data_IF_490074407470
#
_entry.id   IF_490074407470
#
_cell.length_a   1.000
_cell.length_b   1.000
_cell.length_c   1.000
_cell.angle_alpha   90.00
_cell.angle_beta   90.00
_cell.angle_gamma   90.00
#
_symmetry.space_group_name_H-M   'P 1'
#
loop_
_entity.id
_entity.type
_entity.pdbx_description
1 polymer ?
#
# COMPACT_ATOMS: atom_id res chain seq x y z
N UNK A 1 50.51 -23.38 0.94
CA UNK A 1 50.10 -21.96 1.39
C UNK A 1 49.55 -20.97 0.47
N UNK A 2 48.30 -20.49 1.00
CA UNK A 2 47.86 -20.92 2.43
C UNK A 2 46.12 -21.51 1.87
N UNK A 3 45.15 -22.14 2.99
CA UNK A 3 44.28 -21.75 2.56
C UNK A 3 43.24 -21.15 4.15
N UNK A 4 42.30 -20.27 3.52
CA UNK A 4 42.12 -19.41 4.40
C UNK A 4 40.52 -19.77 4.54
N UNK A 5 40.33 -20.89 5.67
CA UNK A 5 39.22 -21.20 6.25
C UNK A 5 38.40 -19.76 6.78
N UNK A 6 37.00 -19.48 5.56
CA UNK A 6 36.29 -17.91 6.18
C UNK A 6 36.14 -18.66 7.78
N UNK A 7 36.18 -17.64 8.79
CA UNK A 7 36.25 -17.76 10.17
C UNK A 7 34.67 -17.41 10.37
N UNK A 8 34.33 -18.62 11.64
CA UNK A 8 32.86 -18.81 11.93
C UNK A 8 32.61 -17.34 12.55
N UNK A 9 31.08 -17.10 12.47
CA UNK A 9 30.40 -16.04 13.33
C UNK A 9 30.73 -16.37 14.51
N UNK A 10 31.43 -15.46 14.98
CA UNK A 10 31.09 -15.93 16.45
C UNK A 10 30.41 -14.95 17.51
N UNK A 11 28.94 -15.75 17.61
CA UNK A 11 27.93 -14.82 18.67
C UNK A 11 28.47 -14.50 20.35
N UNK A 12 29.14 -13.70 20.65
CA UNK A 12 29.70 -13.92 22.12
C UNK A 12 28.72 -13.82 22.92
N UNK A 13 29.06 -14.52 23.99
CA UNK A 13 27.96 -15.28 25.00
C UNK A 13 26.96 -14.01 25.66
N UNK A 14 25.66 -14.25 25.88
CA UNK A 14 24.74 -13.52 26.40
C UNK A 14 25.26 -13.28 27.88
N UNK A 15 24.92 -11.98 28.45
CA UNK A 15 25.40 -11.64 29.30
C UNK A 15 24.20 -12.02 30.12
N UNK A 16 24.87 -13.04 31.70
CA UNK A 16 23.85 -13.53 32.63
C UNK A 16 22.89 -12.60 33.20
N UNK A 17 21.85 -12.40 33.34
CA UNK A 17 21.23 -11.53 34.58
C UNK A 17 21.01 -12.12 35.80
N UNK A 18 22.08 -11.17 36.72
CA UNK A 18 22.29 -11.37 37.90
C UNK A 18 20.96 -11.59 38.89
N UNK A 19 20.71 -11.97 39.79
CA UNK A 19 19.63 -12.52 40.65
C UNK A 19 18.80 -11.47 41.06
N UNK A 20 17.22 -11.40 41.66
CA UNK A 20 16.35 -10.58 41.92
C UNK A 20 16.57 -10.18 43.75
N UNK A 21 15.79 -9.47 43.99
CA UNK A 21 14.20 -9.69 44.97
C UNK A 21 13.02 -9.58 44.23
N UNK A 22 12.46 -10.43 44.07
CA UNK A 22 10.66 -10.57 44.44
C UNK A 22 9.99 -9.14 44.68
N UNK A 23 9.42 -8.75 44.00
CA UNK A 23 7.60 -7.85 44.28
C UNK A 23 7.37 -8.94 43.55
N UNK A 24 5.56 -9.14 44.28
CA UNK A 24 4.07 -10.20 43.66
C UNK A 24 3.46 -9.17 42.40
N UNK A 25 2.92 -9.57 42.22
CA UNK A 25 2.46 -9.39 40.96
C UNK A 25 0.69 -8.46 41.37
N UNK A 26 0.97 -7.18 40.44
CA UNK A 26 -0.45 -6.33 41.00
C UNK A 26 -1.75 -7.17 39.83
N UNK A 27 -2.26 -7.70 40.94
CA UNK A 27 -3.92 -8.04 40.62
C UNK A 27 -4.53 -6.78 40.43
N UNK A 28 -5.37 -6.38 38.58
CA UNK A 28 -6.07 -5.31 38.58
C UNK A 28 -7.33 -5.02 39.80
N UNK A 29 -7.07 -4.16 40.54
CA UNK A 29 -8.35 -3.70 41.62
C UNK A 29 -9.84 -3.32 41.39
N UNK A 30 -10.93 -3.75 41.51
CA UNK A 30 -12.10 -3.96 41.07
C UNK A 30 -12.63 -2.51 41.51
N UNK A 31 -13.63 -1.52 40.74
CA UNK A 31 -14.19 -0.47 41.82
C UNK A 31 -14.97 -1.35 42.55
N UNK A 32 -14.81 -1.33 43.78
CA UNK A 32 -16.53 -1.36 44.80
C UNK A 32 -17.14 -0.42 45.07
N UNK A 33 -18.19 -0.44 45.45
CA UNK A 33 -19.52 0.80 45.54
C UNK A 33 -20.57 -0.03 46.78
N UNK A 34 -19.35 0.19 48.13
CA UNK A 34 -20.42 0.45 49.06
C UNK A 34 -20.85 1.66 49.72
N UNK A 35 -22.44 1.68 50.83
CA UNK A 35 -22.48 3.08 50.99
C UNK A 35 -22.75 3.61 52.51
N UNK A 36 -23.45 4.46 52.03
CA UNK A 36 -24.05 4.88 53.90
C UNK A 36 -23.28 5.41 55.15
N UNK A 37 -23.27 7.12 55.36
CA UNK A 37 -23.36 8.02 56.20
C UNK A 37 -22.85 7.52 57.80
N UNK A 38 -22.64 8.67 58.53
CA UNK A 38 -23.21 8.63 59.91
C UNK A 38 -22.22 10.07 60.44
N UNK A 39 -22.97 11.41 60.56
CA UNK A 39 -23.01 11.92 62.10
C UNK A 39 -24.00 13.48 61.76
N UNK A 40 -24.74 14.09 62.83
CA UNK A 40 -25.72 14.67 62.73
C UNK A 40 -25.59 15.38 64.08
N UNK A 41 -25.76 16.54 64.43
CA UNK A 41 -26.36 17.65 65.04
C UNK A 41 -26.73 18.62 64.15
N UNK A 42 -27.78 19.45 63.76
CA UNK A 42 -29.40 19.73 64.38
C UNK A 42 -30.33 21.22 63.30
N UNK A 43 -31.20 21.29 64.16
CA UNK A 43 -31.99 21.84 63.39
C UNK A 43 -32.27 23.26 64.29
N UNK A 44 -33.64 24.13 64.03
CA UNK A 44 -34.86 24.08 62.95
C UNK A 44 -34.73 25.63 62.25
N UNK A 45 -35.98 25.32 61.53
CA UNK A 45 -36.32 25.97 60.47
C UNK A 45 -37.44 27.35 60.71
N UNK A 46 -38.00 28.33 59.36
CA UNK A 46 -39.04 27.95 58.56
C UNK A 46 -38.66 28.66 57.41
N UNK A 47 -38.72 28.18 55.77
CA UNK A 47 -40.01 27.02 55.61
C UNK A 47 -40.48 28.32 54.44
N UNK A 48 -40.23 28.22 53.14
CA UNK A 48 -41.13 28.27 51.84
C UNK A 48 -40.77 27.43 50.87
N UNK A 49 -42.16 27.19 50.32
CA UNK A 49 -42.26 26.03 48.93
C UNK A 49 -41.49 26.38 48.08
N UNK A 50 -40.71 25.14 47.45
CA UNK A 50 -40.34 25.11 46.19
C UNK A 50 -41.20 25.39 44.94
N UNK A 51 -40.74 26.26 44.06
CA UNK A 51 -41.40 26.94 42.82
C UNK A 51 -41.07 25.78 41.69
N UNK A 52 -42.33 24.90 41.36
CA UNK A 52 -42.33 24.17 40.17
C UNK A 52 -41.54 24.93 38.60
N UNK A 53 -41.51 23.94 37.89
CA UNK A 53 -41.01 24.63 36.58
C UNK A 53 -42.14 24.70 36.00
N UNK A 54 -42.47 25.72 35.37
CA UNK A 54 -43.35 25.89 34.48
C UNK A 54 -43.23 25.95 33.24
N UNK A 55 -43.55 25.15 32.71
CA UNK A 55 -42.71 24.95 30.81
C UNK A 55 -43.68 25.84 30.02
N UNK A 56 -44.19 27.47 30.17
CA UNK A 56 -45.44 28.00 29.41
C UNK A 56 -45.17 29.46 29.37
N UNK A 57 -43.87 30.00 29.29
CA UNK A 57 -43.92 31.91 29.73
C UNK A 57 -43.18 32.40 28.29
N UNK A 58 -44.24 32.37 27.06
CA UNK A 58 -43.43 32.84 25.92
C UNK A 58 -43.25 34.83 26.28
N UNK A 59 -42.00 35.59 26.28
CA UNK A 59 -42.17 36.72 25.72
C UNK A 59 -42.04 36.58 24.60
N UNK A 60 -42.30 37.87 23.73
CA UNK A 60 -42.99 38.63 22.75
C UNK A 60 -41.64 38.47 21.53
N UNK A 61 -41.58 38.08 20.50
CA UNK A 61 -41.32 38.09 19.15
C UNK A 61 -40.45 39.39 19.31
N UNK A 62 -39.05 39.99 19.19
CA UNK A 62 -38.60 40.81 18.35
C UNK A 62 -38.10 40.53 17.41
N UNK A 63 -38.52 40.73 15.80
CA UNK A 63 -38.44 40.02 15.04
C UNK A 63 -36.32 41.01 14.49
N UNK A 64 -35.94 39.75 14.01
CA UNK A 64 -34.36 40.18 13.90
C UNK A 64 -34.18 39.47 12.84
N UNK A 65 -34.40 40.73 11.40
CA UNK A 65 -34.51 39.72 9.96
C UNK A 65 -33.22 39.59 10.17
N UNK A 66 -32.02 38.16 10.06
CA UNK A 66 -31.01 37.78 9.74
C UNK A 66 -30.71 36.51 9.38
N UNK A 67 -31.39 35.95 8.63
CA UNK A 67 -30.73 34.30 8.52
C UNK A 67 -29.58 34.30 7.35
N UNK A 68 -28.43 34.18 8.20
CA UNK A 68 -27.40 33.04 7.46
C UNK A 68 -26.33 32.94 8.72
N UNK A 69 -26.48 32.26 9.66
CA UNK A 69 -25.47 31.99 10.63
C UNK A 69 -24.33 30.39 10.54
N UNK A 70 -24.51 30.08 9.25
CA UNK A 70 -24.27 28.61 8.23
C UNK A 70 -23.07 28.94 7.18
N UNK A 71 -22.90 29.98 6.82
CA UNK A 71 -21.96 30.72 5.26
C UNK A 71 -20.80 30.73 5.53
N UNK A 72 -20.34 31.37 6.55
CA UNK A 72 -19.17 32.10 6.35
C UNK A 72 -18.23 31.06 6.58
N UNK A 73 -18.21 29.91 7.50
CA UNK A 73 -17.06 29.07 7.93
C UNK A 73 -16.29 28.56 5.98
N UNK A 74 -17.00 28.65 5.14
CA UNK A 74 -16.34 27.60 3.97
C UNK A 74 -16.05 28.49 3.21
N UNK A 75 -16.26 29.93 2.64
CA UNK A 75 -15.77 30.96 1.83
C UNK A 75 -14.23 31.53 2.20
N UNK A 76 -13.44 31.30 3.41
CA UNK A 76 -12.20 32.05 3.74
C UNK A 76 -10.98 30.69 3.08
N UNK A 77 -11.38 29.06 2.65
CA UNK A 77 -10.26 29.31 1.94
C UNK A 77 -10.23 28.57 0.11
N UNK A 78 -12.31 29.67 -0.42
CA UNK A 78 -12.67 29.42 -1.83
C UNK A 78 -11.81 30.02 -2.68
N UNK A 79 -10.92 31.30 -1.80
CA UNK A 79 -10.56 32.37 -2.54
C UNK A 79 -9.47 31.84 -3.40
N UNK A 80 -9.17 32.65 -4.92
CA UNK A 80 -7.92 31.75 -5.23
C UNK A 80 -6.57 32.19 -4.84
N UNK A 81 -6.29 33.39 -4.32
CA UNK A 81 -5.52 33.90 -4.02
C UNK A 81 -5.31 33.89 -2.06
N UNK A 82 -5.99 32.98 -1.62
CA UNK A 82 -5.75 32.73 -0.15
C UNK A 82 -4.17 32.63 0.58
N UNK A 83 -3.88 33.54 1.38
CA UNK A 83 -2.67 33.77 1.84
C UNK A 83 -1.81 32.31 2.27
N UNK A 84 -2.64 31.84 3.50
CA UNK A 84 -2.18 30.45 3.66
C UNK A 84 -2.16 29.16 2.49
N UNK A 85 -2.50 29.56 1.61
CA UNK A 85 -2.45 28.73 0.10
C UNK A 85 -1.45 28.70 -0.24
N UNK A 86 -1.13 30.48 -0.94
CA UNK A 86 0.06 30.38 -1.51
C UNK A 86 1.65 30.46 -0.40
N UNK A 87 1.30 30.42 0.97
CA UNK A 87 2.16 29.82 1.99
C UNK A 87 2.50 28.33 1.59
N UNK A 88 1.65 27.54 1.78
CA UNK A 88 1.84 26.62 1.54
C UNK A 88 2.67 26.06 0.42
N UNK A 89 1.68 26.80 -0.55
CA UNK A 89 2.82 26.29 -2.31
C UNK A 89 4.57 26.92 -2.37
N UNK A 90 4.79 28.15 -1.10
CA UNK A 90 6.07 27.69 -1.01
C UNK A 90 6.70 27.22 0.06
N UNK A 91 6.34 26.80 0.62
CA UNK A 91 6.93 25.33 1.33
C UNK A 91 7.19 24.36 0.29
N UNK A 92 5.78 23.80 -0.12
CA UNK A 92 5.61 22.89 -1.46
C UNK A 92 7.40 22.92 -2.34
N UNK A 93 7.51 24.42 -2.92
CA UNK A 93 8.20 24.68 -3.86
C UNK A 93 9.25 24.52 -3.00
N UNK A 94 10.16 24.59 -2.27
CA UNK A 94 11.49 24.59 -1.51
C UNK A 94 11.11 23.28 -0.73
N UNK A 95 10.09 22.62 -0.26
CA UNK A 95 10.94 20.82 0.26
C UNK A 95 10.45 19.74 -1.02
N UNK A 96 9.78 20.18 -1.76
CA UNK A 96 9.16 18.84 -3.05
C UNK A 96 9.51 19.42 -4.06
N UNK A 97 10.21 20.12 -5.00
CA UNK A 97 10.60 20.81 -6.54
C UNK A 97 9.67 20.38 -7.34
N UNK A 98 10.16 18.96 -7.19
CA UNK A 98 10.19 18.13 -8.50
C UNK A 98 8.31 17.79 -8.61
N UNK A 99 7.72 18.19 -7.40
CA UNK A 99 6.14 17.53 -7.43
C UNK A 99 5.21 18.74 -7.69
N UNK A 100 6.23 19.75 -7.49
CA UNK A 100 5.28 21.01 -7.83
C UNK A 100 5.34 21.64 -9.41
N UNK A 101 6.29 21.00 -9.78
CA UNK A 101 6.75 21.86 -11.36
C UNK A 101 5.92 20.80 -12.27
N UNK A 102 5.08 19.92 -11.29
CA UNK A 102 4.36 19.00 -12.78
C UNK A 102 2.98 19.02 -12.11
N UNK A 103 2.53 19.74 -10.51
CA UNK A 103 0.98 19.38 -9.89
C UNK A 103 0.82 20.59 -9.18
N UNK A 104 1.60 21.88 -9.25
CA UNK A 104 1.06 23.16 -8.52
C UNK A 104 -0.73 22.94 -8.19
N UNK A 105 -1.04 23.37 -9.48
CA UNK A 105 -2.74 23.34 -9.50
C UNK A 105 -3.23 22.12 -8.88
N UNK A 106 -3.16 20.84 -8.71
CA UNK A 106 -3.60 19.76 -7.65
C UNK A 106 -3.20 20.58 -6.34
N UNK A 107 -1.82 20.22 -6.30
CA UNK A 107 -1.38 20.69 -4.83
C UNK A 107 -2.18 22.03 -4.18
N UNK A 108 -2.53 23.02 -4.88
CA UNK A 108 -3.12 24.51 -4.24
C UNK A 108 -4.63 23.67 -4.17
N UNK A 109 -5.43 22.87 -4.71
CA UNK A 109 -6.59 22.21 -4.60
C UNK A 109 -6.79 21.71 -3.90
N UNK A 110 -5.53 20.51 -3.38
CA UNK A 110 -5.60 19.85 -2.10
C UNK A 110 -4.90 20.52 -0.68
N UNK A 111 -4.09 22.37 -0.88
CA UNK A 111 -4.10 22.64 0.23
C UNK A 111 -5.44 23.45 0.59
N UNK A 112 -6.62 23.89 -0.11
CA UNK A 112 -7.32 24.97 0.07
C UNK A 112 -8.66 23.86 0.81
N UNK A 113 -8.36 22.42 0.47
CA UNK A 113 -9.17 21.22 0.84
C UNK A 113 -8.49 21.14 2.26
N UNK A 114 -7.40 21.06 2.85
CA UNK A 114 -7.15 20.63 4.25
C UNK A 114 -6.20 21.83 5.02
N UNK A 115 -6.31 22.94 4.52
CA UNK A 115 -5.76 23.83 5.30
C UNK A 115 -6.68 25.03 6.78
N UNK A 116 -8.05 24.06 6.23
CA UNK A 116 -9.26 23.81 7.71
C UNK A 116 -8.34 23.29 9.07
N UNK A 117 -7.79 22.24 8.76
CA UNK A 117 -7.12 21.28 9.57
C UNK A 117 -7.78 21.05 10.81
N UNK A 118 -8.70 20.07 10.07
CA UNK A 118 -9.74 19.84 11.48
C UNK A 118 -9.18 17.89 11.92
N UNK A 119 -9.48 17.30 13.02
CA UNK A 119 -8.93 16.15 13.40
C UNK A 119 -9.78 15.20 12.46
N UNK A 120 -11.01 15.04 12.23
CA UNK A 120 -11.59 14.79 11.07
C UNK A 120 -11.34 14.62 10.05
N UNK A 121 -10.86 15.63 9.14
CA UNK A 121 -10.47 15.87 7.63
C UNK A 121 -9.49 15.20 7.70
N UNK A 122 -8.18 14.74 8.35
CA UNK A 122 -7.01 14.94 8.42
C UNK A 122 -7.03 13.23 8.60
N UNK A 123 -8.34 12.29 9.72
CA UNK A 123 -8.30 11.39 9.67
C UNK A 123 -8.82 10.36 8.48
N UNK A 124 -9.86 11.30 7.87
CA UNK A 124 -10.62 10.91 6.87
C UNK A 124 -9.11 11.37 5.45
N UNK A 125 -8.70 11.78 5.60
CA UNK A 125 -7.64 12.43 4.13
C UNK A 125 -7.14 11.11 3.28
N UNK A 126 -7.39 11.53 1.99
CA UNK A 126 -6.94 10.74 1.09
C UNK A 126 -7.30 8.96 1.54
N UNK A 127 -8.64 8.62 1.76
CA UNK A 127 -8.81 7.63 2.10
C UNK A 127 -9.38 6.73 0.73
N UNK A 128 -10.17 7.58 -0.11
CA UNK A 128 -10.49 6.84 -1.46
C UNK A 128 -9.21 6.81 -2.29
N UNK A 129 -8.10 7.75 -2.66
CA UNK A 129 -7.05 7.28 -3.00
C UNK A 129 -5.77 5.87 -2.37
N UNK A 130 -6.24 5.96 -1.40
CA UNK A 130 -5.32 4.36 -0.46
C UNK A 130 -6.38 3.44 -0.67
N UNK A 131 -7.94 3.12 -1.06
CA UNK A 131 -8.54 2.31 -1.55
C UNK A 131 -8.70 2.20 -3.00
N UNK A 132 -8.03 3.16 -3.50
CA UNK A 132 -7.85 3.20 -4.96
C UNK A 132 -6.71 2.31 -5.56
N UNK A 133 -5.70 2.49 -4.85
CA UNK A 133 -4.42 1.92 -4.48
C UNK A 133 -4.38 0.59 -4.16
N UNK A 134 -5.26 0.01 -3.28
CA UNK A 134 -5.06 -1.10 -2.52
C UNK A 134 -5.83 -2.19 -3.57
N UNK A 135 -6.61 -1.43 -4.03
CA UNK A 135 -7.83 -2.55 -5.77
C UNK A 135 -6.79 -2.27 -6.30
N UNK A 136 -5.61 -1.25 -6.93
CA UNK A 136 -4.57 -1.65 -7.82
C UNK A 136 -3.49 -2.93 -7.80
N UNK A 137 -3.21 -3.15 -6.10
CA UNK A 137 -2.77 -4.32 -6.13
C UNK A 137 -3.10 -6.07 -6.64
N UNK A 138 -4.49 -5.83 -6.79
CA UNK A 138 -4.91 -7.18 -7.07
C UNK A 138 -4.61 -7.57 -8.71
N UNK A 139 -4.69 -6.88 -9.33
CA UNK A 139 -4.62 -6.96 -10.94
C UNK A 139 -2.93 -7.45 -11.08
N UNK A 140 -1.65 -6.45 -9.81
CA UNK A 140 -0.38 -7.18 -9.93
C UNK A 140 -0.26 -8.56 -9.71
N UNK A 141 -1.10 -8.64 -8.47
CA UNK A 141 -1.14 -10.07 -7.68
C UNK A 141 -1.36 -11.57 -8.62
N UNK A 142 -2.77 -10.44 -9.48
CA UNK A 142 -3.24 -12.40 -10.55
C UNK A 142 -2.14 -12.08 -11.54
N UNK A 143 -1.43 -11.61 -11.91
CA UNK A 143 -0.50 -11.26 -13.06
C UNK A 143 0.91 -11.88 -12.66
N UNK A 144 1.17 -12.13 -11.44
CA UNK A 144 2.27 -13.04 -10.44
C UNK A 144 1.94 -13.85 -10.48
N UNK A 145 0.69 -14.29 -10.43
CA UNK A 145 0.08 -16.14 -10.27
C UNK A 145 -0.13 -16.22 -11.43
N UNK A 146 -0.59 -15.67 -12.56
CA UNK A 146 -0.31 -16.12 -13.54
C UNK A 146 0.71 -16.75 -14.90
N UNK A 147 1.84 -15.67 -14.63
CA UNK A 147 3.15 -16.00 -14.68
C UNK A 147 3.76 -17.36 -14.34
N UNK A 148 3.60 -17.71 -12.53
CA UNK A 148 3.99 -18.72 -12.40
C UNK A 148 3.03 -20.13 -12.80
N UNK A 149 1.23 -19.85 -12.73
CA UNK A 149 0.78 -21.11 -13.46
C UNK A 149 1.37 -21.63 -14.90
N UNK A 150 1.50 -20.25 -15.63
CA UNK A 150 2.20 -21.00 -17.20
C UNK A 150 3.21 -22.08 -17.15
N UNK A 151 4.32 -22.36 -15.88
CA UNK A 151 5.11 -22.56 -15.59
C UNK A 151 6.05 -22.85 -16.96
N UNK A 152 5.83 -22.13 -17.86
CA UNK A 152 7.17 -22.15 -19.10
C UNK A 152 8.42 -22.73 -18.78
N UNK A 153 9.20 -22.49 -17.52
CA UNK A 153 10.32 -23.00 -17.44
C UNK A 153 10.78 -24.47 -17.65
N UNK A 154 9.47 -25.56 -16.66
CA UNK A 154 9.02 -26.86 -16.68
C UNK A 154 8.88 -27.32 -18.11
N UNK A 155 7.56 -26.31 -18.59
CA UNK A 155 7.45 -26.87 -20.21
C UNK A 155 8.37 -26.96 -21.01
N UNK A 156 9.39 -26.23 -21.48
CA UNK A 156 10.95 -26.46 -22.04
C UNK A 156 11.33 -27.38 -21.60
N UNK A 157 11.82 -27.39 -20.38
CA UNK A 157 12.53 -28.44 -19.67
C UNK A 157 12.06 -29.98 -20.09
N UNK A 158 11.00 -29.97 -19.79
CA UNK A 158 10.25 -31.51 -20.61
C UNK A 158 10.62 -31.18 -21.87
N UNK A 159 10.03 -30.52 -22.75
CA UNK A 159 10.52 -30.50 -23.95
C UNK A 159 11.64 -30.55 -24.76
N UNK A 160 12.60 -30.05 -24.07
CA UNK A 160 14.44 -30.43 -23.84
C UNK A 160 14.50 -31.75 -23.53
N UNK A 161 14.05 -32.44 -23.30
CA UNK A 161 14.90 -33.73 -22.17
C UNK A 161 13.90 -34.49 -23.28
N UNK A 162 12.64 -34.29 -23.78
CA UNK A 162 12.37 -35.20 -24.61
C UNK A 162 12.80 -34.90 -26.19
N UNK A 163 13.72 -34.25 -26.18
CA UNK A 163 14.93 -34.65 -27.54
C UNK A 163 16.17 -35.03 -27.05
N UNK A 164 16.59 -35.76 -25.56
CA UNK A 164 17.95 -36.21 -25.20
C UNK A 164 17.31 -37.94 -25.46
N UNK A 165 17.98 -38.09 -26.70
CA UNK A 165 17.30 -39.48 -27.14
C UNK A 165 17.73 -40.89 -26.07
N UNK A 166 17.48 -41.78 -25.95
CA UNK A 166 17.57 -42.88 -24.94
C UNK A 166 18.83 -43.36 -26.00
N UNK A 167 20.09 -43.60 -25.13
CA UNK A 167 21.28 -44.01 -25.51
C UNK A 167 21.61 -45.49 -25.91
N UNK A 168 20.90 -46.61 -26.14
CA UNK A 168 20.45 -48.02 -26.23
C UNK A 168 19.67 -48.51 -26.71
N UNK A 169 19.44 -49.95 -26.96
CA UNK A 169 18.53 -50.82 -27.83
C UNK A 169 17.52 -50.74 -26.75
N UNK A 170 17.29 -50.70 -25.91
CA UNK A 170 16.52 -50.66 -24.87
C UNK A 170 15.11 -49.56 -25.25
N UNK A 171 15.71 -48.32 -25.31
CA UNK A 171 14.84 -47.13 -26.19
C UNK A 171 13.65 -47.53 -27.13
N UNK A 172 14.44 -48.29 -28.11
CA UNK A 172 13.64 -48.94 -28.80
C UNK A 172 12.41 -49.31 -28.98
N UNK A 173 12.29 -50.50 -27.56
CA UNK A 173 11.04 -51.13 -27.35
C UNK A 173 10.14 -50.53 -26.04
N UNK A 174 10.47 -49.39 -25.38
CA UNK A 174 9.48 -48.81 -24.44
C UNK A 174 8.91 -47.86 -25.44
N UNK A 175 8.81 -47.52 -26.74
CA UNK A 175 8.22 -46.78 -27.29
C UNK A 175 7.25 -45.62 -27.19
N UNK A 176 7.11 -44.73 -25.81
CA UNK A 176 5.90 -44.21 -25.33
C UNK A 176 6.58 -42.67 -24.89
N UNK A 177 7.61 -42.23 -25.20
CA UNK A 177 7.94 -41.25 -24.92
C UNK A 177 7.81 -40.29 -25.82
N UNK A 178 7.02 -39.58 -25.36
CA UNK A 178 6.21 -37.67 -26.12
C UNK A 178 7.00 -37.29 -27.19
N UNK A 179 6.87 -37.33 -28.29
CA UNK A 179 7.35 -36.91 -29.51
C UNK A 179 7.67 -35.24 -29.26
N UNK A 180 9.01 -34.58 -29.48
CA UNK A 180 9.36 -33.16 -29.11
C UNK A 180 8.17 -31.74 -29.75
N UNK A 181 7.28 -32.71 -31.22
CA UNK A 181 6.64 -32.73 -31.33
C UNK A 181 5.20 -32.30 -30.98
N UNK A 182 5.09 -32.39 -29.90
CA UNK A 182 3.39 -32.70 -29.51
C UNK A 182 3.37 -31.73 -28.31
N UNK A 183 5.00 -31.04 -27.63
CA UNK A 183 5.32 -29.67 -27.18
C UNK A 183 4.94 -28.31 -27.85
N UNK A 184 5.20 -28.61 -29.76
CA UNK A 184 5.12 -27.59 -30.11
C UNK A 184 3.77 -26.32 -29.87
N UNK A 185 2.99 -26.90 -29.94
CA UNK A 185 1.80 -26.16 -29.40
C UNK A 185 1.26 -25.49 -28.27
N UNK A 186 1.83 -26.33 -27.16
CA UNK A 186 2.02 -26.17 -25.65
C UNK A 186 2.80 -24.88 -25.71
N UNK A 187 4.27 -24.93 -26.28
CA UNK A 187 5.16 -24.22 -26.33
C UNK A 187 4.72 -22.52 -26.98
N UNK A 188 3.85 -22.87 -28.38
CA UNK A 188 3.03 -21.73 -28.93
C UNK A 188 2.39 -20.65 -28.04
N UNK A 189 1.27 -21.83 -27.79
CA UNK A 189 0.69 -21.28 -26.70
C UNK A 189 0.68 -20.34 -25.33
N UNK A 190 2.16 -21.00 -24.85
CA UNK A 190 3.19 -20.49 -23.61
C UNK A 190 3.51 -19.01 -24.34
N UNK A 191 4.06 -18.79 -25.14
CA UNK A 191 5.05 -17.56 -26.29
C UNK A 191 3.84 -16.07 -26.14
N UNK A 192 2.76 -16.84 -26.97
CA UNK A 192 1.32 -15.87 -27.08
C UNK A 192 0.58 -15.27 -25.10
N UNK A 193 0.89 -16.71 -24.25
CA UNK A 193 0.31 -16.10 -22.95
C UNK A 193 1.49 -14.92 -22.28
N UNK A 194 2.87 -15.37 -22.49
CA UNK A 194 3.73 -14.72 -22.34
C UNK A 194 3.47 -13.34 -22.76
N UNK A 195 3.10 -13.18 -23.89
CA UNK A 195 3.69 -11.75 -24.56
C UNK A 195 2.30 -10.93 -24.20
N UNK A 196 1.51 -11.41 -23.68
CA UNK A 196 -0.42 -10.87 -23.41
C UNK A 196 0.22 -10.67 -21.98
N UNK A 197 0.45 -11.27 -20.89
CA UNK A 197 1.21 -11.03 -19.96
C UNK A 197 1.59 -9.71 -19.76
N UNK A 198 3.27 -9.61 -20.17
CA UNK A 198 4.23 -8.34 -20.84
C UNK A 198 2.37 -7.06 -20.78
N UNK A 199 1.90 -7.15 -21.68
CA UNK A 199 1.19 -6.09 -22.27
C UNK A 199 0.71 -5.37 -21.19
N UNK A 200 -0.17 -6.83 -20.48
CA UNK A 200 -1.23 -6.45 -19.36
C UNK A 200 -0.91 -5.64 -17.84
N UNK A 201 0.93 -6.53 -17.75
CA UNK A 201 1.59 -5.69 -16.69
C UNK A 201 2.07 -4.59 -17.05
N UNK A 202 2.30 -3.90 -18.27
CA UNK A 202 2.67 -2.16 -18.43
C UNK A 202 1.06 -1.40 -18.13
N UNK A 203 0.04 -1.60 -18.01
CA UNK A 203 -1.04 -1.29 -18.06
C UNK A 203 -1.49 -1.14 -16.44
N UNK A 204 -1.02 -2.62 -15.89
CA UNK A 204 -1.64 -2.83 -14.78
C UNK A 204 0.03 -1.62 -13.56
N UNK A 205 0.94 -1.84 -14.01
CA UNK A 205 1.88 -1.06 -13.39
C UNK A 205 2.14 0.45 -13.77
N UNK A 206 1.46 1.12 -15.06
CA UNK A 206 1.42 2.14 -15.28
C UNK A 206 0.61 2.82 -14.37
N UNK A 207 -1.31 2.07 -14.48
CA UNK A 207 -2.19 2.89 -13.34
C UNK A 207 -1.58 2.72 -12.09
N UNK A 208 -0.95 1.77 -11.67
CA UNK A 208 0.10 2.03 -10.34
C UNK A 208 0.68 3.03 -9.95
N UNK A 209 1.46 3.49 -10.47
CA UNK A 209 2.42 4.61 -10.97
C UNK A 209 1.64 5.83 -11.02
N UNK A 210 0.87 6.12 -11.53
CA UNK A 210 -0.08 7.27 -11.29
C UNK A 210 -0.82 7.05 -10.00
N UNK A 211 -1.21 6.30 -9.68
CA UNK A 211 -2.11 6.16 -8.51
C UNK A 211 -0.97 6.55 -7.13
N UNK A 212 0.48 5.88 -7.15
CA UNK A 212 1.24 6.43 -6.21
C UNK A 212 1.85 7.53 -6.40
N UNK A 213 1.73 8.34 -7.98
CA UNK A 213 2.34 10.14 -7.87
C UNK A 213 1.09 10.66 -7.13
N UNK A 214 -0.34 10.24 -7.51
CA UNK A 214 -1.47 10.92 -6.89
C UNK A 214 -1.22 10.70 -5.41
N UNK A 215 -0.98 9.58 -4.83
CA UNK A 215 -0.59 9.66 -3.19
C UNK A 215 0.52 10.28 -2.50
N UNK A 216 1.53 10.23 -3.32
CA UNK A 216 2.68 11.26 -2.84
C UNK A 216 2.01 12.61 -3.02
N UNK A 217 1.41 12.85 -4.00
CA UNK A 217 0.53 14.80 -4.08
C UNK A 217 0.00 14.60 -2.12
N UNK A 218 -0.97 13.84 -1.66
CA UNK A 218 -1.84 13.62 -0.96
C UNK A 218 -0.30 13.67 0.68
N UNK A 219 0.71 13.02 0.19
CA UNK A 219 1.47 12.83 1.64
C UNK A 219 2.42 14.32 1.21
N UNK A 220 2.45 14.88 0.55
CA UNK A 220 3.33 16.06 0.50
C UNK A 220 2.57 17.02 1.22
N UNK A 221 1.11 17.60 0.62
CA UNK A 221 0.16 18.02 0.96
C UNK A 221 0.27 18.32 2.67
N UNK A 222 -0.18 16.89 3.13
CA UNK A 222 -0.08 16.41 4.89
C UNK A 222 1.70 17.31 5.44
N UNK A 223 2.46 16.83 4.85
CA UNK A 223 3.89 17.22 5.61
C UNK A 223 3.65 18.78 5.53
N UNK A 224 3.45 19.57 3.97
CA UNK A 224 3.56 21.10 4.02
C UNK A 224 2.45 21.65 5.27
N UNK A 225 1.09 20.85 5.25
CA UNK A 225 0.32 21.65 6.53
C UNK A 225 0.71 21.33 7.80
N UNK A 226 1.09 20.35 8.38
CA UNK A 226 2.06 19.79 9.72
C UNK A 226 3.24 21.15 9.67
N UNK A 227 4.15 21.42 8.96
CA UNK A 227 4.93 22.48 8.70
C UNK A 227 4.29 24.12 8.92
N UNK A 228 3.50 24.00 8.32
CA UNK A 228 2.95 25.40 8.03
C UNK A 228 2.04 25.63 9.14
N UNK A 229 1.54 24.48 9.99
CA UNK A 229 0.31 24.93 11.41
C UNK A 229 1.79 24.62 12.70
N UNK A 230 2.85 24.17 12.19
CA UNK A 230 4.20 23.90 13.07
C UNK A 230 3.14 23.10 14.78
N UNK A 231 3.91 23.33 15.62
CA UNK A 231 4.00 23.70 16.86
C UNK A 231 2.18 23.92 17.40
N UNK A 232 1.40 24.63 16.67
CA UNK A 232 -0.10 25.71 16.94
C UNK A 232 -1.06 24.81 16.86
N UNK A 233 -0.84 23.18 16.80
CA UNK A 233 -2.10 21.96 16.49
C UNK A 233 -1.83 21.82 18.27
N UNK A 234 -3.08 20.75 18.41
CA UNK A 234 -3.14 20.21 19.45
C UNK A 234 -2.34 18.69 19.26
N UNK A 235 -2.50 18.14 20.52
CA UNK A 235 -1.74 17.07 20.42
C UNK A 235 -2.30 15.59 19.52
N UNK A 236 -3.54 15.52 19.75
CA UNK A 236 -4.25 14.33 18.87
C UNK A 236 -4.30 14.55 17.58
N UNK A 237 -3.86 15.99 16.87
CA UNK A 237 -4.13 16.21 15.56
C UNK A 237 -2.59 16.35 15.12
N UNK A 238 -1.58 16.42 15.84
CA UNK A 238 -0.32 16.19 15.84
C UNK A 238 -0.49 15.00 15.09
N UNK A 239 -0.51 14.10 16.00
CA UNK A 239 -0.07 12.56 16.31
C UNK A 239 -1.09 12.01 14.67
N UNK A 240 -2.62 12.51 14.63
CA UNK A 240 -3.21 11.98 13.39
C UNK A 240 -2.60 12.40 12.16
N UNK A 241 -1.85 13.82 11.96
CA UNK A 241 -1.14 13.87 10.81
C UNK A 241 0.18 12.98 10.56
N UNK A 242 0.84 12.75 11.55
CA UNK A 242 1.50 11.60 11.64
C UNK A 242 1.80 9.88 11.33
N UNK A 243 0.52 9.68 11.87
CA UNK A 243 -0.26 8.59 11.21
C UNK A 243 -0.64 8.47 10.08
N UNK A 244 -1.53 9.57 9.52
CA UNK A 244 -1.81 9.76 8.24
C UNK A 244 -0.86 9.70 7.41
N UNK A 245 0.25 10.78 7.45
CA UNK A 245 1.66 10.72 6.36
C UNK A 245 2.10 9.56 6.26
N UNK A 246 1.91 8.52 7.55
CA UNK A 246 2.63 7.16 7.87
C UNK A 246 2.03 6.42 6.84
N UNK A 247 1.25 6.27 6.75
CA UNK A 247 0.32 5.41 6.00
C UNK A 247 0.30 5.80 4.36
N UNK A 248 0.24 6.68 3.87
CA UNK A 248 0.26 7.26 2.68
C UNK A 248 2.18 6.67 2.01
N UNK A 249 2.50 7.31 3.09
CA UNK A 249 3.96 6.94 2.87
C UNK A 249 4.35 5.20 2.83
N UNK A 250 3.64 4.72 3.42
CA UNK A 250 3.55 3.17 3.19
C UNK A 250 2.99 2.34 2.12
N UNK A 251 1.95 3.18 1.78
CA UNK A 251 1.60 3.21 0.22
C UNK A 251 1.85 3.48 -0.86
N UNK A 252 2.38 4.23 -0.97
CA UNK A 252 3.27 4.67 -1.89
C UNK A 252 4.47 3.84 -2.34
N UNK A 253 5.43 3.59 -1.23
CA UNK A 253 6.52 2.54 -0.86
C UNK A 253 5.91 1.20 -1.58
N UNK A 254 5.02 0.93 -0.96
CA UNK A 254 4.80 -0.86 -1.22
C UNK A 254 3.94 -0.66 -2.85
N UNK A 255 3.74 0.58 -3.41
CA UNK A 255 3.23 0.78 -5.12
C UNK A 255 4.77 0.94 -5.90
N UNK A 256 5.56 1.40 -4.86
CA UNK A 256 6.93 1.40 -5.84
C UNK A 256 7.48 -0.22 -5.67
N UNK A 257 7.45 -0.66 -4.69
CA UNK A 257 7.96 -2.60 -4.34
C UNK A 257 7.58 -3.03 -5.67
N UNK A 258 6.21 -2.99 -5.65
CA UNK A 258 5.29 -3.97 -6.54
C UNK A 258 5.44 -3.45 -8.36
N UNK A 259 5.71 -2.15 -8.68
CA UNK A 259 6.37 -1.65 -9.98
C UNK A 259 7.84 -2.60 -10.09
N UNK A 260 8.74 -2.59 -9.13
CA UNK A 260 9.84 -3.03 -9.13
C UNK A 260 9.95 -4.44 -9.12
N UNK A 261 9.08 -5.65 -8.62
CA UNK A 261 8.71 -6.83 -8.67
C UNK A 261 7.89 -7.28 -9.82
N UNK A 262 7.18 -6.13 -11.04
CA UNK A 262 6.49 -6.46 -12.06
C UNK A 262 7.55 -6.36 -12.94
N UNK A 263 8.06 -5.17 -12.54
CA UNK A 263 9.38 -5.49 -14.31
C UNK A 263 10.32 -6.55 -13.90
N UNK A 264 10.50 -6.82 -13.29
CA UNK A 264 10.90 -8.25 -12.80
C UNK A 264 10.47 -9.56 -13.34
N UNK A 265 9.31 -9.61 -13.01
CA UNK A 265 8.43 -10.59 -14.19
C UNK A 265 8.24 -10.23 -15.83
N UNK A 266 7.98 -9.47 -15.88
CA UNK A 266 8.16 -8.72 -17.47
C UNK A 266 9.67 -9.44 -18.33
N UNK A 267 11.37 -8.82 -17.57
CA UNK A 267 12.01 -9.15 -18.08
C UNK A 267 11.92 -10.51 -18.19
N UNK A 268 11.71 -11.27 -17.06
CA UNK A 268 11.85 -12.74 -17.27
C UNK A 268 10.77 -13.52 -17.75
N UNK A 269 9.74 -12.71 -18.57
CA UNK A 269 9.01 -13.53 -19.49
C UNK A 269 9.23 -13.21 -20.88
N UNK A 270 10.23 -11.92 -20.77
CA UNK A 270 10.52 -11.74 -22.52
C UNK A 270 11.85 -12.93 -22.32
N UNK A 271 12.80 -12.71 -21.33
CA UNK A 271 13.91 -13.91 -21.79
C UNK A 271 13.12 -15.16 -22.12
N UNK A 272 11.95 -15.66 -21.22
CA UNK A 272 11.33 -16.82 -21.54
C UNK A 272 10.52 -17.18 -23.06
N UNK A 273 10.52 -15.75 -23.59
CA UNK A 273 9.58 -15.77 -24.99
C UNK A 273 10.62 -16.24 -25.90
N UNK A 274 11.85 -15.69 -25.58
CA UNK A 274 13.12 -15.40 -26.48
C UNK A 274 13.44 -16.79 -26.35
N UNK A 275 13.75 -17.62 -25.32
CA UNK A 275 13.91 -19.37 -25.38
C UNK A 275 12.89 -19.97 -25.99
N UNK A 276 11.29 -19.88 -25.53
CA UNK A 276 10.48 -20.78 -26.37
C UNK A 276 10.66 -20.39 -28.14
N UNK A 277 11.12 -19.09 -28.23
CA UNK A 277 11.41 -18.91 -29.62
C UNK A 277 12.06 -19.55 -30.41
N UNK A 278 13.77 -19.49 -29.98
CA UNK A 278 14.33 -20.21 -30.27
C UNK A 278 14.79 -21.88 -29.97
N UNK A 279 13.85 -22.54 -29.40
CA UNK A 279 13.35 -24.03 -29.22
C UNK A 279 12.87 -23.90 -30.43
N UNK A 280 11.47 -23.38 -30.87
CA UNK A 280 10.20 -23.35 -31.73
C UNK A 280 11.12 -23.56 -33.16
N UNK A 281 12.02 -22.60 -33.32
CA UNK A 281 12.39 -21.99 -34.64
C UNK A 281 14.04 -22.87 -35.02
N UNK A 282 14.72 -23.03 -34.05
CA UNK A 282 16.27 -23.55 -34.12
C UNK A 282 15.91 -24.87 -33.71
N UNK A 283 15.72 -25.70 -32.59
CA UNK A 283 16.21 -26.74 -31.87
C UNK A 283 15.18 -27.57 -32.48
N UNK A 284 13.69 -27.50 -32.52
CA UNK A 284 12.68 -27.98 -32.88
C UNK A 284 13.29 -28.92 -34.47
N UNK A 285 13.32 -27.63 -35.48
CA UNK A 285 13.46 -28.20 -36.75
C UNK A 285 14.79 -29.46 -37.27
N UNK A 286 15.80 -28.93 -36.48
CA UNK A 286 17.02 -29.49 -36.49
C UNK A 286 17.25 -31.29 -36.06
N UNK A 287 15.83 -31.24 -35.04
CA UNK A 287 15.76 -32.79 -34.77
C UNK A 287 15.07 -33.37 -35.87
N UNK A 288 13.75 -32.68 -36.16
CA UNK A 288 12.70 -33.14 -37.37
C UNK A 288 14.08 -33.35 -38.58
N UNK A 289 14.68 -32.49 -38.77
CA UNK A 289 15.74 -33.12 -40.24
C UNK A 289 16.67 -34.18 -39.45
N UNK A 290 17.33 -34.44 -38.72
CA UNK A 290 18.08 -35.56 -38.22
C UNK A 290 17.53 -36.73 -38.05
N UNK A 291 15.87 -36.54 -37.32
CA UNK A 291 15.22 -38.04 -37.57
C UNK A 291 15.13 -38.38 -38.77
N UNK A 292 14.56 -37.65 -39.76
CA UNK A 292 14.47 -37.76 -41.24
C UNK A 292 15.99 -38.06 -41.76
N UNK A 293 17.10 -38.02 -41.30
CA UNK A 293 18.16 -38.12 -42.43
C UNK A 293 18.87 -39.51 -41.52
N UNK A 294 18.47 -39.84 -40.15
CA UNK A 294 18.96 -41.24 -39.25
C UNK A 294 17.44 -42.52 -39.69
N UNK A 295 16.80 -42.28 -40.40
CA UNK A 295 15.80 -42.82 -40.86
C UNK A 295 16.20 -43.67 -42.21
N UNK A 296 17.11 -43.65 -42.97
CA UNK A 296 17.22 -44.73 -44.27
C UNK A 296 18.46 -45.57 -43.90
#
# INVERSE_FOLDING_TARGET
MTHHTPKAFDFGAEPEPSPEPVERPAVPQALDFGAEQGSVPASPVPASPPRALSFDELPATAARTGATSKAMAKALFESEDHPAVRDALGLAWADYPGLVEHAEQRLAALFRRLLPVRLKLVTDWAEGPLMEQAALLQPITELVLKFSQMAVPALLEAALESTRAPTGVFGKLFRRTTSPAEYKAALASSRTQLLQLMADSEVATHNLEESAQNLALHGAALAVVAKLAGGALDAALSDALVQRRTLVQQAVRQAELSVLQMGQVRQQAADLVGQVSSFLTVTLPALEMAQAQGGN
#
